data_IF_898485967394
#
_entry.id   IF_898485967394
#
_cell.length_a   1.000
_cell.length_b   1.000
_cell.length_c   1.000
_cell.angle_alpha   90.00
_cell.angle_beta   90.00
_cell.angle_gamma   90.00
#
_symmetry.space_group_name_H-M   'P 1'
#
loop_
_entity.id
_entity.type
_entity.pdbx_description
1 polymer ?
#
# COMPACT_ATOMS: atom_id res chain seq x y z
N UNK A 1 7.45 -8.53 10.33
CA UNK A 1 6.55 -9.16 9.29
C UNK A 1 6.82 -10.85 8.82
N UNK A 2 7.50 -11.54 9.78
CA UNK A 2 8.01 -13.46 10.03
C UNK A 2 8.97 -13.48 8.89
N UNK A 3 9.50 -12.93 8.26
CA UNK A 3 10.40 -13.19 6.97
C UNK A 3 9.47 -12.86 5.68
N UNK A 4 8.43 -12.23 5.84
CA UNK A 4 7.57 -12.14 4.63
C UNK A 4 7.82 -11.27 3.65
N UNK A 5 8.34 -10.21 3.85
CA UNK A 5 8.84 -9.37 3.23
C UNK A 5 10.20 -9.30 3.25
N UNK A 6 11.06 -9.91 2.26
CA UNK A 6 11.59 -10.27 1.57
C UNK A 6 12.76 -8.92 1.12
N UNK A 7 11.90 -7.94 1.00
CA UNK A 7 12.65 -6.49 0.21
C UNK A 7 13.31 -6.10 1.08
N UNK A 8 12.20 -6.20 2.37
CA UNK A 8 12.89 -5.48 3.77
C UNK A 8 14.31 -5.53 4.26
N UNK A 9 14.10 -7.15 3.96
CA UNK A 9 15.33 -7.01 4.55
C UNK A 9 16.79 -7.08 3.64
N UNK A 10 16.36 -7.00 2.17
CA UNK A 10 17.32 -6.61 1.29
C UNK A 10 17.85 -4.85 1.72
N UNK A 11 16.80 -4.26 1.65
CA UNK A 11 17.23 -2.76 2.37
C UNK A 11 18.44 -2.60 3.96
N UNK A 12 17.95 -3.53 4.54
CA UNK A 12 18.65 -3.69 5.67
C UNK A 12 20.41 -3.58 5.00
N UNK A 13 20.32 -4.47 4.18
CA UNK A 13 22.23 -4.72 3.67
C UNK A 13 22.90 -3.31 3.59
N UNK A 14 22.64 -2.42 2.71
CA UNK A 14 22.95 -1.30 2.87
C UNK A 14 23.53 -0.71 4.01
N UNK A 15 22.23 -0.72 4.79
CA UNK A 15 22.60 -0.07 6.23
C UNK A 15 23.53 -0.83 7.21
N UNK A 16 23.06 -1.67 7.15
CA UNK A 16 24.32 -3.05 7.82
C UNK A 16 25.55 -2.61 7.09
N UNK A 17 25.95 -2.62 6.17
CA UNK A 17 27.16 -2.36 5.49
C UNK A 17 27.85 -0.90 6.09
N UNK A 18 26.78 0.02 5.81
CA UNK A 18 27.43 1.17 6.02
C UNK A 18 28.07 1.40 7.40
N UNK A 19 27.03 0.89 8.61
CA UNK A 19 27.25 0.75 10.04
C UNK A 19 28.45 0.08 10.31
N UNK A 20 28.75 -0.88 9.90
CA UNK A 20 29.87 -1.85 9.75
C UNK A 20 31.18 -1.29 9.51
N UNK A 21 30.91 -0.36 8.24
CA UNK A 21 32.21 0.12 7.81
C UNK A 21 32.56 1.56 8.91
N UNK A 22 32.05 2.11 9.92
CA UNK A 22 32.18 3.12 10.37
C UNK A 22 32.15 2.28 11.64
N UNK A 23 33.60 2.57 11.82
CA UNK A 23 34.45 2.24 12.92
C UNK A 23 34.19 2.09 14.38
N UNK A 24 33.42 3.55 14.56
CA UNK A 24 32.88 3.85 15.78
C UNK A 24 31.76 2.72 16.32
N UNK A 25 30.98 1.50 15.98
CA UNK A 25 30.29 1.16 15.93
C UNK A 25 30.37 0.02 15.76
N UNK A 26 29.72 -1.03 16.65
CA UNK A 26 30.42 -2.41 16.64
C UNK A 26 29.44 -3.41 16.15
N UNK A 27 29.64 -4.61 15.58
CA UNK A 27 28.84 -5.71 15.53
C UNK A 27 27.66 -5.92 16.46
N UNK A 28 27.59 -5.85 17.58
CA UNK A 28 26.66 -5.83 18.56
C UNK A 28 25.28 -4.48 18.78
N UNK A 29 26.67 -3.51 18.58
CA UNK A 29 25.26 -2.80 18.47
C UNK A 29 24.33 -2.50 16.97
N UNK A 30 24.92 -3.53 15.90
CA UNK A 30 24.19 -3.19 14.67
C UNK A 30 23.35 -4.84 15.04
N UNK A 31 23.65 -5.96 16.02
CA UNK A 31 22.24 -6.64 16.13
C UNK A 31 21.36 -5.96 16.82
N UNK A 32 22.16 -5.19 17.76
CA UNK A 32 20.98 -4.82 18.91
C UNK A 32 19.80 -3.63 18.08
N UNK A 33 20.85 -2.68 17.17
CA UNK A 33 19.56 -1.80 16.18
C UNK A 33 18.63 -2.98 15.70
N UNK A 34 19.04 -3.86 14.81
CA UNK A 34 18.27 -5.02 14.25
C UNK A 34 17.46 -5.71 14.72
N UNK A 35 17.44 -5.73 16.11
CA UNK A 35 16.72 -6.61 17.04
C UNK A 35 15.41 -5.64 17.60
N UNK A 36 15.81 -4.38 17.67
CA UNK A 36 15.02 -3.53 18.12
C UNK A 36 14.36 -2.58 17.91
N UNK A 37 14.84 -2.55 15.94
CA UNK A 37 13.78 -1.92 15.21
C UNK A 37 12.30 -2.45 14.91
N UNK A 38 11.53 -1.55 14.87
CA UNK A 38 10.28 -2.60 14.97
C UNK A 38 9.61 -1.15 14.48
N UNK A 39 9.11 -1.75 12.93
CA UNK A 39 8.69 -1.02 11.49
C UNK A 39 7.13 -0.83 11.81
N UNK A 40 6.39 0.38 11.65
CA UNK A 40 5.66 1.11 12.16
C UNK A 40 5.39 2.50 11.86
N UNK A 41 4.20 3.07 11.36
CA UNK A 41 4.00 4.49 10.70
C UNK A 41 5.05 5.50 11.87
N UNK A 42 5.12 5.00 13.00
CA UNK A 42 6.15 6.36 13.69
C UNK A 42 7.57 6.40 13.44
N UNK A 43 8.13 5.44 13.02
CA UNK A 43 9.38 5.37 12.42
C UNK A 43 9.38 4.64 11.10
N UNK A 44 8.62 4.44 10.03
CA UNK A 44 8.42 3.95 8.70
C UNK A 44 7.19 4.31 8.62
N UNK A 45 6.75 5.28 8.06
CA UNK A 45 5.70 6.40 7.53
C UNK A 45 5.47 5.60 6.19
N UNK A 46 4.02 5.20 5.79
CA UNK A 46 4.35 4.63 4.29
C UNK A 46 5.01 3.44 3.89
N UNK A 47 5.74 2.80 5.04
CA UNK A 47 6.27 1.36 4.41
C UNK A 47 5.59 0.50 5.37
N UNK A 48 4.95 -0.62 4.93
CA UNK A 48 3.90 -1.87 5.30
C UNK A 48 3.03 -0.85 6.03
N UNK A 49 2.57 -0.14 6.56
CA UNK A 49 1.57 -0.11 7.94
C UNK A 49 0.13 -0.77 7.67
N UNK A 50 0.14 -1.03 9.12
CA UNK A 50 -0.99 -2.18 9.12
C UNK A 50 -1.97 -1.51 10.08
N UNK A 51 -3.29 -1.32 9.56
CA UNK A 51 -4.44 -0.92 10.72
C UNK A 51 -5.76 -2.00 10.79
N UNK A 52 -5.44 -2.12 11.73
CA UNK A 52 -6.25 -3.33 11.99
C UNK A 52 -8.22 -2.58 12.59
N UNK A 53 -9.28 -2.93 11.52
CA UNK A 53 -10.27 -2.45 12.19
C UNK A 53 -11.23 -3.96 12.67
N UNK A 54 -12.02 -3.92 12.79
CA UNK A 54 -12.98 -4.84 12.95
C UNK A 54 -13.26 -5.85 12.25
N UNK A 55 -13.88 -5.57 10.64
CA UNK A 55 -13.90 -6.13 10.08
C UNK A 55 -12.69 -6.02 8.96
N UNK A 56 -12.00 -5.53 8.95
CA UNK A 56 -10.83 -5.57 7.15
C UNK A 56 -9.65 -4.75 8.54
N UNK A 57 -8.67 -5.10 7.75
CA UNK A 57 -7.57 -4.62 7.63
C UNK A 57 -7.04 -3.51 6.35
N UNK A 58 -6.33 -2.10 6.85
CA UNK A 58 -5.61 -1.59 5.72
C UNK A 58 -4.48 -1.44 5.86
N UNK A 59 -3.64 -2.10 4.38
CA UNK A 59 -2.30 -1.93 4.65
C UNK A 59 -1.36 -0.76 3.75
N UNK A 60 -1.01 0.13 4.41
CA UNK A 60 -0.60 1.69 3.85
C UNK A 60 0.69 1.54 3.12
N UNK A 61 0.64 1.11 2.11
CA UNK A 61 2.55 1.70 1.81
C UNK A 61 2.58 2.86 0.39
N UNK A 62 3.58 3.31 0.25
CA UNK A 62 4.28 4.56 -0.79
C UNK A 62 4.71 3.65 -2.03
N UNK A 63 4.27 2.49 -2.22
CA UNK A 63 4.70 1.85 -3.83
C UNK A 63 4.16 2.54 -4.89
N UNK A 64 4.85 3.50 -5.65
CA UNK A 64 4.53 4.40 -6.77
C UNK A 64 4.95 4.01 -8.71
N UNK A 65 5.56 2.41 -8.48
CA UNK A 65 6.27 2.04 -9.48
C UNK A 65 5.99 0.72 -9.61
N UNK A 66 6.02 0.10 -10.76
CA UNK A 66 5.87 -1.05 -10.95
C UNK A 66 6.96 -2.50 -10.31
N UNK A 67 7.95 -1.73 -10.34
CA UNK A 67 8.90 -2.91 -9.16
C UNK A 67 8.22 -2.82 -7.75
N UNK A 68 8.11 -1.55 -7.09
CA UNK A 68 8.04 -1.09 -6.17
C UNK A 68 6.72 -2.31 -5.35
N UNK A 69 5.51 -1.50 -6.20
CA UNK A 69 4.02 -2.71 -6.34
C UNK A 69 4.35 -3.97 -6.18
N UNK A 70 5.03 -4.34 -7.40
CA UNK A 70 5.44 -5.91 -8.00
C UNK A 70 6.06 -6.30 -6.13
N UNK A 71 6.89 -5.91 -5.22
CA UNK A 71 7.37 -6.34 -4.25
C UNK A 71 6.39 -6.09 -2.80
N UNK A 72 5.59 -5.04 -3.10
CA UNK A 72 4.97 -5.42 -2.02
C UNK A 72 3.40 -6.05 -2.57
N UNK A 73 2.93 -7.07 -3.67
CA UNK A 73 1.95 -7.98 -4.29
C UNK A 73 2.69 -8.72 -3.60
N UNK A 74 4.26 -9.26 -4.10
CA UNK A 74 4.78 -9.82 -3.17
C UNK A 74 4.90 -10.54 -1.71
N UNK A 75 4.99 -9.78 -1.06
CA UNK A 75 4.92 -9.86 -0.19
C UNK A 75 3.07 -10.48 0.91
N UNK A 76 1.96 -9.29 -0.02
CA UNK A 76 0.60 -9.14 -0.05
C UNK A 76 0.15 -10.82 0.03
N UNK A 77 0.87 -11.13 -1.37
CA UNK A 77 0.39 -12.43 -1.69
C UNK A 77 0.39 -14.06 -0.83
N UNK A 78 1.58 -13.64 0.78
CA UNK A 78 1.77 -14.53 1.66
C UNK A 78 1.08 -14.09 2.80
N UNK A 79 0.50 -13.33 2.58
CA UNK A 79 -0.29 -13.02 4.07
C UNK A 79 -1.93 -13.98 3.67
N UNK A 80 -2.60 -13.95 4.93
CA UNK A 80 -3.57 -14.92 5.35
C UNK A 80 -4.94 -14.22 5.22
N UNK A 81 -5.17 -13.97 4.13
CA UNK A 81 -6.75 -13.20 3.59
C UNK A 81 -7.26 -13.56 2.63
N UNK A 82 -8.47 -13.70 2.61
CA UNK A 82 -9.24 -14.57 1.73
C UNK A 82 -9.92 -13.72 0.83
N UNK A 83 -9.68 -11.97 0.94
CA UNK A 83 -10.15 -11.15 -0.27
C UNK A 83 -8.69 -10.11 0.11
N UNK A 84 -8.36 -9.83 -1.12
CA UNK A 84 -6.85 -9.18 -1.14
C UNK A 84 -7.60 -7.82 -2.18
N UNK A 85 -7.61 -6.74 -1.91
CA UNK A 85 -8.35 -5.55 -2.60
C UNK A 85 -7.19 -4.56 -2.46
N UNK A 86 -6.86 -4.26 -4.15
CA UNK A 86 -5.84 -3.01 -4.20
C UNK A 86 -6.76 -1.50 -4.36
N UNK A 87 -6.26 -0.81 -3.70
CA UNK A 87 -6.28 0.58 -4.14
C UNK A 87 -5.61 1.32 -4.36
N UNK A 88 -5.17 1.49 -6.11
CA UNK A 88 -4.25 2.25 -6.76
C UNK A 88 -4.18 3.36 -7.98
N UNK A 89 -3.17 3.93 -8.25
CA UNK A 89 -2.85 4.71 -8.61
C UNK A 89 -1.74 4.64 -9.37
N UNK A 90 -2.04 5.89 -10.68
CA UNK A 90 -1.13 6.08 -11.60
C UNK A 90 -0.36 7.50 -11.29
N UNK A 91 1.03 7.36 -11.27
CA UNK A 91 2.16 8.92 -11.12
C UNK A 91 2.10 9.73 -12.78
N UNK A 92 1.27 10.51 -12.95
CA UNK A 92 1.22 11.49 -14.13
C UNK A 92 2.49 11.39 -14.98
N UNK A 93 3.65 11.88 -14.41
CA UNK A 93 5.15 11.83 -14.70
C UNK A 93 5.76 10.64 -15.37
N UNK A 94 5.34 9.41 -15.37
CA UNK A 94 5.85 8.52 -15.28
C UNK A 94 5.11 8.00 -17.15
N UNK A 95 6.52 7.01 -17.81
CA UNK A 95 5.57 6.52 -18.95
C UNK A 95 4.08 5.39 -18.92
N UNK A 96 3.44 5.59 -20.04
CA UNK A 96 2.34 4.62 -20.62
C UNK A 96 2.62 3.64 -19.92
N UNK A 97 3.72 3.03 -20.05
CA UNK A 97 3.73 1.27 -20.06
C UNK A 97 3.99 1.04 -18.71
N UNK A 98 4.96 2.38 -17.70
CA UNK A 98 4.74 1.88 -16.51
C UNK A 98 3.37 2.42 -15.49
N UNK A 99 2.53 2.79 -16.41
CA UNK A 99 1.39 2.87 -15.68
C UNK A 99 0.52 1.77 -16.04
N UNK A 100 0.78 1.34 -16.96
CA UNK A 100 0.40 -0.01 -17.36
C UNK A 100 0.42 -1.41 -16.48
N UNK A 101 1.91 -1.21 -16.62
CA UNK A 101 2.37 -2.04 -15.49
C UNK A 101 1.64 -2.03 -14.42
N UNK A 102 1.14 -1.02 -13.62
CA UNK A 102 0.77 -1.01 -12.29
C UNK A 102 -0.49 -1.70 -12.37
N UNK A 103 -1.20 -1.58 -13.52
CA UNK A 103 -2.83 -2.35 -13.75
C UNK A 103 -2.43 -3.96 -14.03
N UNK A 104 -1.34 -4.30 -14.70
CA UNK A 104 -1.11 -5.73 -15.72
C UNK A 104 -0.73 -6.32 -13.77
N UNK A 105 0.31 -6.08 -12.88
CA UNK A 105 0.65 -6.67 -11.80
C UNK A 105 -0.73 -6.56 -10.80
N UNK A 106 -1.26 -5.46 -10.75
CA UNK A 106 -2.68 -5.45 -10.02
C UNK A 106 -3.46 -6.27 -9.86
N UNK A 107 -3.65 -6.69 -11.28
CA UNK A 107 -4.74 -7.63 -11.86
C UNK A 107 -4.15 -9.35 -11.44
N UNK A 108 -2.90 -9.02 -11.38
CA UNK A 108 -2.52 -10.43 -10.91
C UNK A 108 -2.88 -11.11 -9.49
N UNK A 109 -2.83 -10.09 -8.64
CA UNK A 109 -2.50 -9.77 -7.62
C UNK A 109 -3.97 -9.83 -6.55
N UNK A 110 -4.77 -9.49 -6.85
CA UNK A 110 -5.55 -8.71 -6.24
C UNK A 110 -7.57 -9.16 -7.14
N UNK A 111 -7.74 -9.72 -5.98
CA UNK A 111 -9.54 -10.01 -6.31
C UNK A 111 -10.13 -8.86 -6.09
N UNK A 112 -10.15 -7.79 -6.36
CA UNK A 112 -10.78 -6.03 -6.83
C UNK A 112 -9.80 -4.96 -6.62
N UNK A 113 -10.30 -4.15 -7.35
CA UNK A 113 -9.69 -3.01 -7.48
C UNK A 113 -10.51 -1.74 -7.50
N UNK A 114 -9.97 -1.08 -6.77
CA UNK A 114 -9.79 0.20 -6.56
C UNK A 114 -8.96 1.08 -7.20
N UNK A 115 -9.70 1.65 -8.41
CA UNK A 115 -8.25 3.34 -9.29
C UNK A 115 -8.71 4.23 -8.53
N UNK A 116 -8.37 5.12 -7.84
CA UNK A 116 -8.21 6.46 -7.61
C UNK A 116 -6.86 7.35 -7.98
N UNK A 117 -7.56 8.55 -7.98
CA UNK A 117 -6.28 9.35 -8.66
C UNK A 117 -5.69 10.23 -7.79
N UNK A 118 -4.61 10.19 -8.11
CA UNK A 118 -3.39 11.50 -6.82
C UNK A 118 -4.37 12.90 -6.83
N UNK A 119 -3.62 13.89 -6.35
CA UNK A 119 -3.78 14.89 -6.05
C UNK A 119 -3.44 15.91 -6.90
N UNK A 120 -1.96 15.38 -7.26
CA UNK A 120 -1.68 16.25 -8.44
C UNK A 120 -0.95 14.87 -9.03
N UNK A 121 -1.73 15.31 -10.43
CA UNK A 121 -1.68 14.83 -12.14
C UNK A 121 -0.60 14.89 -12.56
N UNK A 122 0.57 15.78 -12.41
CA UNK A 122 1.61 15.94 -12.98
C UNK A 122 1.73 16.06 -14.47
N UNK A 123 0.33 17.15 -14.96
CA UNK A 123 0.08 17.15 -16.56
C UNK A 123 -0.36 16.46 -17.71
N UNK A 124 -0.70 15.22 -16.73
CA UNK A 124 -2.03 14.29 -17.13
C UNK A 124 -3.69 14.75 -16.73
N UNK A 125 -4.54 13.70 -17.46
CA UNK A 125 -5.83 14.34 -17.19
C UNK A 125 -6.08 12.89 -16.23
N UNK A 126 -7.17 12.51 -15.46
CA UNK A 126 -7.39 11.75 -14.55
C UNK A 126 -7.96 11.19 -15.52
N UNK A 127 -8.52 11.05 -16.82
CA UNK A 127 -8.91 9.81 -17.93
C UNK A 127 -7.82 9.31 -18.66
N UNK A 128 -6.95 10.06 -18.78
CA UNK A 128 -5.47 9.46 -19.23
C UNK A 128 -4.98 8.19 -18.31
N UNK A 129 -4.11 8.48 -17.25
CA UNK A 129 -4.33 7.81 -16.29
C UNK A 129 -5.50 6.43 -16.16
N UNK A 130 -6.28 6.74 -15.49
CA UNK A 130 -7.67 5.65 -15.59
C UNK A 130 -7.43 4.67 -16.85
N UNK A 131 -7.68 5.40 -18.04
CA UNK A 131 -7.96 4.81 -19.20
C UNK A 131 -6.28 3.66 -19.14
N UNK A 132 -4.93 4.12 -19.38
CA UNK A 132 -3.90 3.18 -19.41
C UNK A 132 -3.95 2.40 -18.20
N UNK A 133 -4.48 2.51 -16.63
CA UNK A 133 -4.50 1.77 -15.39
C UNK A 133 -5.54 0.00 -16.17
N UNK A 134 -6.38 0.95 -16.57
CA UNK A 134 -7.41 -0.04 -16.82
C UNK A 134 -7.13 -1.08 -18.35
N UNK A 135 -6.53 -0.30 -19.35
CA UNK A 135 -5.97 -1.17 -20.17
C UNK A 135 -5.07 -2.20 -19.42
N UNK A 136 -3.87 -1.82 -18.85
CA UNK A 136 -2.95 -2.77 -17.62
C UNK A 136 -3.73 -3.98 -17.30
N UNK A 137 -5.33 -3.52 -16.93
CA UNK A 137 -5.57 -4.99 -16.50
C UNK A 137 -6.64 -5.56 -16.92
N UNK A 138 -6.85 -5.06 -18.26
CA UNK A 138 -7.63 -5.76 -19.37
C UNK A 138 -6.56 -6.99 -19.69
N UNK A 139 -5.39 -6.60 -20.07
CA UNK A 139 -4.47 -7.00 -20.62
C UNK A 139 -4.10 -8.87 -20.02
N UNK A 140 -4.57 -8.49 -18.23
CA UNK A 140 -4.15 -9.62 -17.59
C UNK A 140 -5.41 -10.67 -17.32
N UNK A 141 -6.28 -9.66 -16.36
CA UNK A 141 -7.99 -10.38 -15.98
C UNK A 141 -8.76 -9.22 -16.27
N UNK A 142 -9.39 -9.33 -17.32
CA UNK A 142 -10.49 -8.03 -17.67
C UNK A 142 -12.02 -8.24 -16.94
N UNK A 143 -11.53 -9.45 -16.13
CA UNK A 143 -13.00 -9.91 -15.45
C UNK A 143 -13.08 -9.58 -13.94
N UNK A 144 -11.81 -8.93 -13.47
CA UNK A 144 -11.56 -8.37 -12.46
C UNK A 144 -12.12 -7.01 -11.81
N UNK A 145 -13.35 -7.51 -10.91
CA UNK A 145 -13.99 -6.22 -10.37
C UNK A 145 -13.27 -5.00 -10.20
N UNK A 146 -13.63 -3.97 -10.41
CA UNK A 146 -12.98 -2.69 -10.77
C UNK A 146 -13.86 -1.70 -10.50
N UNK A 147 -13.62 -0.69 -9.79
CA UNK A 147 -14.41 0.45 -9.61
C UNK A 147 -13.16 1.73 -9.44
N UNK A 148 -13.95 2.83 -10.21
CA UNK A 148 -12.76 4.14 -10.12
C UNK A 148 -13.12 5.16 -8.89
N UNK A 149 -12.87 5.66 -8.18
CA UNK A 149 -12.97 6.89 -7.40
C UNK A 149 -12.23 7.78 -7.44
N UNK A 150 -12.85 9.21 -7.17
CA UNK A 150 -11.82 10.10 -7.41
C UNK A 150 -10.55 10.80 -6.80
N UNK A 151 -10.34 10.42 -5.76
CA UNK A 151 -9.51 10.55 -4.79
C UNK A 151 -9.03 9.78 -3.44
N UNK A 152 -8.04 9.57 -2.88
CA UNK A 152 -7.74 8.91 -1.98
C UNK A 152 -8.66 8.77 -0.97
N UNK A 153 -8.99 10.02 -0.34
CA UNK A 153 -9.74 10.26 0.69
C UNK A 153 -11.64 9.49 0.64
N UNK A 154 -12.17 9.57 -0.57
CA UNK A 154 -12.99 9.29 -0.84
C UNK A 154 -13.11 7.57 -1.37
N UNK A 155 -12.28 7.14 -1.69
CA UNK A 155 -11.34 5.63 -1.75
C UNK A 155 -11.03 4.84 -0.12
N UNK A 156 -10.86 5.83 0.55
CA UNK A 156 -11.03 5.01 2.08
C UNK A 156 -12.03 5.31 2.55
N UNK A 157 -13.13 6.26 2.84
CA UNK A 157 -14.84 6.69 3.16
C UNK A 157 -15.19 5.40 2.05
N UNK A 158 -15.29 4.99 1.26
CA UNK A 158 -15.96 4.00 -0.11
C UNK A 158 -15.28 2.32 0.83
N UNK A 159 -14.83 2.65 1.39
CA UNK A 159 -14.16 1.41 1.69
C UNK A 159 -14.62 1.20 3.38
N UNK A 160 -14.58 2.34 4.15
CA UNK A 160 -15.08 2.34 5.34
C UNK A 160 -16.39 2.04 5.57
N UNK A 161 -17.70 2.11 4.85
CA UNK A 161 -19.05 2.36 4.20
C UNK A 161 -19.34 0.91 3.91
N UNK A 162 -18.37 0.33 2.82
CA UNK A 162 -18.82 -0.75 2.19
C UNK A 162 -17.68 -2.06 2.19
N UNK A 163 -17.46 -2.36 3.39
CA UNK A 163 -16.71 -3.24 4.23
C UNK A 163 -16.88 -4.81 3.37
N UNK A 164 -15.89 -5.16 3.05
CA UNK A 164 -16.10 -6.66 2.96
C UNK A 164 -15.45 -7.59 4.16
N UNK A 165 -16.36 -8.04 4.56
CA UNK A 165 -15.63 -8.78 6.05
C UNK A 165 -14.31 -9.48 6.08
N UNK A 166 -13.32 -9.54 6.52
CA UNK A 166 -12.01 -10.35 6.35
C UNK A 166 -10.62 -10.17 5.44
N UNK A 167 -11.51 -8.66 4.61
CA UNK A 167 -10.46 -8.41 3.56
C UNK A 167 -9.53 -7.34 3.87
N UNK A 168 -7.98 -7.60 3.06
CA UNK A 168 -7.38 -6.45 3.29
C UNK A 168 -6.87 -5.60 2.45
N UNK A 169 -6.99 -4.37 2.03
CA UNK A 169 -6.88 -3.23 1.41
C UNK A 169 -5.51 -3.11 1.39
N UNK A 170 -4.87 -3.42 -0.17
CA UNK A 170 -3.83 -2.82 0.37
C UNK A 170 -3.43 -1.18 -0.47
N UNK A 171 -3.07 -0.15 -0.37
CA UNK A 171 -3.44 1.50 -0.43
C UNK A 171 -1.98 1.82 -1.17
N UNK A 172 -2.02 2.18 -2.33
CA UNK A 172 -0.68 2.91 -2.75
C UNK A 172 -0.92 4.09 -2.39
N UNK A 173 -0.19 4.89 -1.34
CA UNK A 173 -0.15 6.08 -0.69
C UNK A 173 -0.04 7.27 -2.10
N UNK A 174 -0.92 8.48 -2.18
CA UNK A 174 -0.65 9.65 -3.02
C UNK A 174 0.35 10.41 -1.85
N UNK A 175 -0.30 10.91 -0.67
CA UNK A 175 0.60 11.87 0.44
C UNK A 175 0.82 11.21 1.51
N UNK A 176 1.42 10.08 2.05
CA UNK A 176 1.77 9.31 3.25
C UNK A 176 1.06 9.98 4.09
N UNK A 177 1.37 11.11 4.55
CA UNK A 177 0.88 12.11 6.00
C UNK A 177 -0.56 11.54 5.94
N UNK A 178 -1.20 12.38 4.87
CA UNK A 178 -2.64 12.60 4.60
C UNK A 178 -3.36 11.18 4.77
N UNK A 179 -2.89 10.31 4.24
CA UNK A 179 -3.19 8.80 3.88
C UNK A 179 -3.69 8.50 5.56
N UNK A 180 -2.37 8.31 6.20
CA UNK A 180 -2.23 7.63 7.25
C UNK A 180 -3.04 8.55 8.81
N UNK A 181 -3.09 9.68 8.56
CA UNK A 181 -4.22 10.44 9.23
C UNK A 181 -5.96 10.13 9.18
N UNK A 182 -5.80 9.97 7.26
CA UNK A 182 -7.50 9.36 7.21
C UNK A 182 -7.94 8.53 7.70
N UNK A 183 -6.90 7.20 7.80
CA UNK A 183 -6.99 6.19 8.42
C UNK A 183 -7.43 6.16 9.74
N UNK A 184 -6.27 7.24 10.45
CA UNK A 184 -6.62 7.16 11.62
C UNK A 184 -8.08 7.73 12.46
N UNK A 185 -8.30 8.65 11.31
CA UNK A 185 -9.38 9.27 11.66
C UNK A 185 -10.77 8.67 11.35
N UNK A 186 -11.08 7.48 10.48
CA UNK A 186 -11.67 6.45 10.39
C UNK A 186 -11.66 5.43 11.59
N UNK A 187 -10.18 5.39 12.11
CA UNK A 187 -10.41 3.78 13.64
C UNK A 187 -11.37 4.32 14.24
N UNK A 188 -10.68 6.01 14.52
CA UNK A 188 -11.55 6.57 15.66
C UNK A 188 -12.66 7.32 16.21
N UNK A 189 -13.45 6.57 14.18
CA UNK A 189 -14.77 6.71 14.46
C UNK A 189 -15.48 5.82 14.47
N UNK A 190 -14.93 4.27 14.04
CA UNK A 190 -15.02 3.20 14.28
C UNK A 190 -15.16 2.73 16.12
N UNK A 191 -14.56 3.49 16.91
CA UNK A 191 -14.22 3.00 17.64
C UNK A 191 -15.05 3.87 18.89
N UNK A 192 -15.72 4.94 18.03
CA UNK A 192 -16.79 5.96 18.61
C UNK A 192 -18.19 4.77 18.70
N UNK A 193 -18.54 4.26 16.89
CA UNK A 193 -19.38 3.72 16.88
C UNK A 193 -19.85 2.45 17.74
N UNK A 194 -18.32 1.96 17.98
CA UNK A 194 -18.74 0.24 18.76
C UNK A 194 -19.06 0.96 20.49
N UNK A 195 -18.52 1.81 20.52
CA UNK A 195 -18.87 2.29 22.42
C UNK A 195 -20.51 2.58 22.34
N UNK A 196 -21.52 3.57 20.99
CA UNK A 196 -22.35 3.90 21.44
C UNK A 196 -23.63 3.04 20.74
N UNK A 197 -22.59 1.72 20.08
CA UNK A 197 -23.72 0.62 20.00
C UNK A 197 -24.43 -0.46 20.84
N UNK A 198 -23.52 -0.40 21.96
CA UNK A 198 -23.33 -1.39 23.32
C UNK A 198 -24.54 -0.35 23.87
#
# INVERSE_FOLDING_TARGET
YEGKAMHNIANCLPAVLATYLYRAITIDDIKLGLQTFMPGEALTPGRLNFFHFKNITFLADFAHNPHGLKLLCDFVSKLDYKTKVGVISGTGDRRDEDIMELGEISAQYFDQIIIRCDKNLRGRTAEEIIGLLKDGINKVNPNVPTITIANENEALEYIYANQVPGALYTIMCDVVAGALDKIKELKAREAKELVMGN
#
